data_IF_900624100099
#
_entry.id   IF_900624100099
#
_cell.length_a   1.000
_cell.length_b   1.000
_cell.length_c   1.000
_cell.angle_alpha   90.00
_cell.angle_beta   90.00
_cell.angle_gamma   90.00
#
_symmetry.space_group_name_H-M   'P 1'
#
loop_
_entity.id
_entity.type
_entity.pdbx_description
1 polymer ?
#
# COMPACT_ATOMS: atom_id res chain seq x y z
N UNK A 1 -21.88 -7.27 -22.36
CA UNK A 1 -20.51 -7.12 -21.13
C UNK A 1 -19.22 -6.81 -22.26
N UNK A 2 -18.33 -6.00 -23.24
CA UNK A 2 -17.64 -6.29 -23.74
C UNK A 2 -16.24 -6.82 -22.77
N UNK A 3 -15.88 -8.11 -23.23
CA UNK A 3 -14.79 -9.03 -22.76
C UNK A 3 -13.80 -8.26 -22.26
N UNK A 4 -13.33 -7.06 -22.89
CA UNK A 4 -12.10 -6.09 -22.56
C UNK A 4 -12.06 -5.68 -21.34
N UNK A 5 -12.98 -5.25 -20.84
CA UNK A 5 -13.34 -4.72 -19.30
C UNK A 5 -13.01 -5.97 -18.42
N UNK A 6 -13.48 -6.71 -18.29
CA UNK A 6 -13.15 -7.96 -17.44
C UNK A 6 -11.59 -8.43 -17.47
N UNK A 7 -10.87 -8.97 -18.67
CA UNK A 7 -9.96 -9.15 -18.81
C UNK A 7 -8.92 -7.66 -18.28
N UNK A 8 -9.16 -6.59 -18.14
CA UNK A 8 -8.89 -5.59 -17.88
C UNK A 8 -8.70 -5.59 -16.15
N UNK A 9 -9.80 -5.88 -15.19
CA UNK A 9 -10.05 -5.78 -14.91
C UNK A 9 -9.11 -7.22 -13.48
N UNK A 10 -9.08 -8.63 -14.47
CA UNK A 10 -8.58 -9.58 -14.14
C UNK A 10 -6.98 -9.35 -14.28
N UNK A 11 -6.45 -8.50 -15.08
CA UNK A 11 -4.79 -8.43 -15.45
C UNK A 11 -5.10 -7.09 -14.38
N UNK A 12 -5.53 -6.19 -13.94
CA UNK A 12 -5.42 -5.41 -12.51
C UNK A 12 -5.24 -6.51 -11.37
N UNK A 13 -6.13 -6.93 -11.10
CA UNK A 13 -6.06 -8.23 -9.55
C UNK A 13 -5.00 -8.98 -10.11
N UNK A 14 -4.41 -9.62 -10.88
CA UNK A 14 -3.32 -10.21 -11.43
C UNK A 14 -1.94 -9.11 -10.59
N UNK A 15 -1.40 -7.94 -11.64
CA UNK A 15 -1.18 -7.25 -11.25
C UNK A 15 -0.65 -7.20 -9.32
N UNK A 16 -1.91 -6.94 -8.88
CA UNK A 16 -1.86 -6.35 -7.25
C UNK A 16 -1.47 -7.86 -7.06
N UNK A 17 -2.13 -9.21 -7.22
CA UNK A 17 -1.17 -10.63 -6.56
C UNK A 17 -0.03 -10.61 -6.67
N UNK A 18 1.01 -9.97 -7.37
CA UNK A 18 2.14 -10.60 -8.65
C UNK A 18 3.05 -9.27 -7.54
N UNK A 19 2.77 -7.85 -6.95
CA UNK A 19 3.28 -6.98 -6.50
C UNK A 19 2.97 -7.50 -5.00
N UNK A 20 2.47 -7.81 -4.05
CA UNK A 20 1.73 -8.70 -3.32
C UNK A 20 2.60 -9.90 -2.92
N UNK A 21 3.29 -10.53 -3.70
CA UNK A 21 3.54 -11.88 -3.93
C UNK A 21 5.41 -11.68 -3.66
N UNK A 22 5.78 -10.57 -4.39
CA UNK A 22 7.38 -9.60 -4.44
C UNK A 22 7.04 -9.17 -3.45
N UNK A 23 6.52 -8.38 -2.52
CA UNK A 23 6.42 -7.50 -1.25
C UNK A 23 7.38 -8.80 -0.14
N UNK A 24 6.00 -9.74 0.22
CA UNK A 24 5.69 -11.09 0.88
C UNK A 24 7.34 -11.79 0.25
N UNK A 25 7.64 -11.94 -0.98
CA UNK A 25 9.21 -12.68 -0.84
C UNK A 25 10.12 -11.95 -0.52
N UNK A 26 10.18 -10.28 -0.53
CA UNK A 26 11.29 -9.80 -0.05
C UNK A 26 11.24 -9.76 1.38
N UNK A 27 10.23 -9.73 2.07
CA UNK A 27 10.29 -10.07 3.41
C UNK A 27 10.70 -11.11 4.42
N UNK A 28 10.24 -12.32 3.56
CA UNK A 28 10.97 -13.75 3.73
C UNK A 28 12.20 -13.71 3.48
N UNK A 29 13.21 -13.28 2.40
CA UNK A 29 14.81 -12.55 2.35
C UNK A 29 15.64 -11.72 3.03
N UNK A 30 14.89 -11.68 4.18
CA UNK A 30 15.43 -10.62 5.25
C UNK A 30 15.82 -9.39 4.75
N UNK A 31 15.34 -9.03 3.83
CA UNK A 31 15.85 -7.93 3.04
C UNK A 31 14.77 -6.55 3.10
N UNK A 32 13.90 -6.59 3.77
CA UNK A 32 12.67 -5.73 4.11
C UNK A 32 12.68 -5.19 5.35
N UNK A 33 13.08 -3.17 4.53
CA UNK A 33 12.65 -2.73 5.65
C UNK A 33 11.56 -2.15 6.61
N UNK A 34 10.12 -3.30 5.93
CA UNK A 34 8.95 -2.90 6.45
C UNK A 34 8.99 -3.51 8.05
N UNK A 35 8.30 -2.74 8.58
CA UNK A 35 8.22 -3.68 10.06
C UNK A 35 6.46 -4.47 9.37
N UNK A 36 6.30 -5.71 10.57
CA UNK A 36 5.68 -6.72 10.28
C UNK A 36 4.22 -6.38 10.39
N UNK A 37 4.06 -5.42 11.06
CA UNK A 37 2.98 -4.94 11.02
C UNK A 37 2.28 -4.21 9.56
N UNK A 38 3.10 -3.63 8.77
CA UNK A 38 3.00 -2.99 7.60
C UNK A 38 2.85 -4.09 6.74
N UNK A 39 3.35 -5.47 6.90
CA UNK A 39 3.15 -6.43 5.98
C UNK A 39 2.06 -7.30 5.96
N UNK A 40 1.75 -7.07 7.28
CA UNK A 40 0.00 -7.66 7.95
C UNK A 40 -1.12 -6.36 6.84
N UNK A 41 -0.89 -4.97 6.88
CA UNK A 41 -1.67 -4.38 6.92
C UNK A 41 -1.96 -4.24 5.65
N UNK A 42 -0.97 -4.49 4.66
CA UNK A 42 -0.74 -5.12 2.49
C UNK A 42 -1.51 -5.77 2.53
N UNK A 43 -1.27 -7.50 3.44
CA UNK A 43 -1.62 -8.72 3.63
C UNK A 43 -3.26 -8.27 3.43
N UNK A 44 -3.63 -7.74 3.93
CA UNK A 44 -5.32 -7.40 4.26
C UNK A 44 -5.57 -6.39 3.59
N UNK A 45 -4.89 -5.50 3.05
CA UNK A 45 -5.35 -4.36 1.49
C UNK A 45 -5.72 -5.64 0.76
N UNK A 46 -4.64 -6.42 0.01
CA UNK A 46 -4.53 -7.43 -0.82
C UNK A 46 -5.74 -8.22 -1.15
N UNK A 47 -6.27 -9.07 0.31
CA UNK A 47 -7.33 -9.27 0.45
C UNK A 47 -8.55 -8.97 0.24
N UNK A 48 -8.96 -7.69 0.81
CA UNK A 48 -9.74 -6.83 0.80
C UNK A 48 -9.86 -6.33 -0.49
N UNK A 49 -8.97 -6.05 -1.92
CA UNK A 49 -8.89 -5.83 -2.95
C UNK A 49 -9.47 -6.99 -3.54
N UNK A 50 -8.70 -8.41 -3.52
CA UNK A 50 -9.12 -8.90 -4.22
C UNK A 50 -10.71 -9.12 -4.23
N UNK A 51 -11.03 -9.23 -2.63
CA UNK A 51 -12.71 -9.80 -2.57
C UNK A 51 -13.47 -8.62 -3.45
N UNK A 52 -13.06 -7.54 -3.28
CA UNK A 52 -14.00 -6.90 -4.02
C UNK A 52 -13.80 -6.78 -5.69
N UNK A 53 -12.91 -7.20 -6.12
CA UNK A 53 -12.71 -7.35 -7.38
C UNK A 53 -13.53 -8.70 -7.87
N UNK A 54 -13.49 -10.03 -7.10
CA UNK A 54 -14.31 -10.85 -7.00
C UNK A 54 -15.87 -10.70 -6.99
N UNK A 55 -16.36 -10.19 -5.97
CA UNK A 55 -17.49 -9.17 -5.76
C UNK A 55 -17.92 -8.43 -6.93
N UNK A 56 -17.25 -7.64 -7.77
CA UNK A 56 -17.85 -7.08 -9.00
C UNK A 56 -18.00 -8.00 -10.20
N UNK A 57 -16.81 -9.22 -10.59
CA UNK A 57 -17.18 -9.25 -10.95
C UNK A 57 -18.21 -10.63 -11.07
N UNK A 58 -18.83 -11.43 -9.58
CA UNK A 58 -20.42 -11.77 -8.89
C UNK A 58 -20.94 -10.82 -9.81
N UNK A 59 -21.18 -9.82 -8.88
CA UNK A 59 -22.59 -9.19 -9.18
C UNK A 59 -22.75 -8.28 -11.05
N UNK A 60 -21.71 -8.42 -12.04
CA UNK A 60 -22.18 -8.73 -13.11
C UNK A 60 -22.20 -9.58 -13.81
N UNK A 61 -22.02 -11.09 -13.20
CA UNK A 61 -22.72 -12.05 -14.37
C UNK A 61 -23.59 -12.49 -13.42
N UNK A 62 -24.29 -11.98 -12.23
CA UNK A 62 -25.33 -12.59 -10.99
C UNK A 62 -26.93 -11.72 -12.22
N UNK A 63 -27.68 -12.80 -12.92
CA UNK A 63 -28.78 -12.69 -13.29
C UNK A 63 -29.88 -11.65 -12.18
N UNK A 64 -29.45 -10.45 -11.92
CA UNK A 64 -30.66 -9.33 -10.97
C UNK A 64 -31.80 -9.84 -11.59
N UNK A 65 -33.10 -10.62 -11.14
CA UNK A 65 -34.48 -10.52 -11.25
C UNK A 65 -34.71 -9.26 -11.17
N UNK A 66 -35.90 -8.38 -11.69
CA UNK A 66 -36.68 -7.21 -12.11
C UNK A 66 -37.05 -7.39 -10.49
N UNK A 67 -37.73 -8.10 -9.59
CA UNK A 67 -37.76 -8.08 -8.66
C UNK A 67 -36.81 -7.78 -7.36
N UNK A 68 -35.64 -7.97 -7.52
CA UNK A 68 -34.66 -8.19 -6.64
C UNK A 68 -33.69 -6.53 -6.49
N UNK A 69 -34.73 -5.54 -6.99
CA UNK A 69 -34.15 -3.95 -7.14
C UNK A 69 -33.32 -3.84 -5.67
N UNK A 70 -33.81 -3.81 -4.82
CA UNK A 70 -33.30 -3.66 -3.48
C UNK A 70 -31.74 -4.37 -2.50
N UNK A 71 -31.89 -5.55 -3.26
CA UNK A 71 -30.80 -6.57 -3.15
C UNK A 71 -29.76 -6.07 -3.59
N UNK A 72 -29.69 -5.66 -5.08
CA UNK A 72 -28.67 -5.06 -6.36
C UNK A 72 -28.22 -4.29 -5.60
N UNK A 73 -28.92 -2.91 -5.12
CA UNK A 73 -28.68 -1.68 -4.67
C UNK A 73 -27.77 -1.82 -3.28
N UNK A 74 -27.99 -3.08 -2.53
CA UNK A 74 -27.26 -3.29 -1.18
C UNK A 74 -26.01 -3.83 -1.51
N UNK A 75 -25.69 -4.89 -2.84
CA UNK A 75 -24.80 -5.21 -3.43
C UNK A 75 -23.83 -3.77 -3.45
N UNK A 76 -24.32 -2.64 -4.92
CA UNK A 76 -23.29 -2.27 -4.89
C UNK A 76 -23.21 -1.24 -3.79
N UNK A 77 -23.40 -1.01 -2.86
CA UNK A 77 -23.14 0.32 -1.80
C UNK A 77 -22.78 -0.86 -1.08
N UNK A 78 -22.59 -1.89 -0.63
CA UNK A 78 -21.47 -3.00 0.10
C UNK A 78 -19.96 -3.37 -0.64
N UNK A 79 -20.21 -3.03 -1.87
CA UNK A 79 -19.05 -2.70 -2.73
C UNK A 79 -18.22 -1.66 -2.66
N UNK A 80 -19.17 -0.54 -2.71
CA UNK A 80 -18.36 1.05 -2.65
C UNK A 80 -18.14 1.50 -1.19
N UNK A 81 -18.99 0.03 0.17
CA UNK A 81 -18.02 0.84 1.02
C UNK A 81 -16.88 -0.10 1.94
N UNK A 82 -16.88 -1.09 0.73
CA UNK A 82 -15.23 -2.30 0.83
C UNK A 82 -14.23 -1.59 -0.05
N UNK A 83 -14.62 -0.59 -1.31
CA UNK A 83 -13.32 0.15 -1.86
C UNK A 83 -13.25 1.62 -0.73
N UNK A 84 -14.16 1.86 -0.42
CA UNK A 84 -13.76 2.91 0.46
C UNK A 84 -12.95 2.63 1.86
N UNK A 85 -13.14 1.44 2.50
CA UNK A 85 -12.23 1.11 3.66
C UNK A 85 -10.75 0.76 2.76
N UNK A 86 -10.68 0.14 2.07
CA UNK A 86 -9.29 -0.13 0.96
C UNK A 86 -8.57 1.08 1.11
N UNK A 87 -9.61 2.12 0.58
CA UNK A 87 -8.77 3.47 -0.14
C UNK A 87 -8.04 4.33 1.96
N UNK A 88 -9.29 4.25 2.20
CA UNK A 88 -8.61 4.73 4.19
C UNK A 88 -7.46 3.91 4.84
N UNK A 89 -7.52 2.29 4.61
CA UNK A 89 -6.37 2.02 4.97
C UNK A 89 -4.67 1.91 4.02
N UNK A 90 -5.35 2.19 2.61
CA UNK A 90 -4.12 2.38 1.83
C UNK A 90 -3.37 4.15 2.40
N UNK A 91 -4.52 4.95 2.42
CA UNK A 91 -3.77 5.77 3.07
C UNK A 91 -3.09 6.23 4.27
N UNK A 92 -3.62 5.26 5.05
CA UNK A 92 -3.08 5.24 6.51
C UNK A 92 -1.41 4.78 6.52
N UNK A 93 -1.70 3.53 5.20
CA UNK A 93 -0.16 2.65 5.23
C UNK A 93 0.55 4.10 4.45
N UNK A 94 0.01 4.69 3.48
CA UNK A 94 1.31 5.92 2.98
C UNK A 94 1.33 7.01 4.23
N UNK A 95 0.84 7.35 4.67
CA UNK A 95 0.39 8.21 6.12
C UNK A 95 1.85 7.61 6.87
N UNK A 96 2.17 6.19 6.98
CA UNK A 96 3.38 5.73 7.58
C UNK A 96 4.54 5.80 7.34
N UNK A 97 4.99 5.24 5.76
CA UNK A 97 5.42 5.38 5.43
C UNK A 97 6.24 6.90 4.96
N UNK A 98 5.72 7.84 4.90
CA UNK A 98 6.24 9.21 4.40
C UNK A 98 6.99 9.26 6.25
N UNK A 99 6.61 8.97 7.46
CA UNK A 99 7.12 9.24 8.46
C UNK A 99 8.33 8.41 8.77
N UNK A 100 8.19 6.69 8.38
CA UNK A 100 9.45 6.31 8.12
C UNK A 100 11.00 7.01 7.40
N UNK A 101 10.47 7.78 6.47
CA UNK A 101 11.23 7.96 5.28
C UNK A 101 11.82 9.18 5.61
N UNK A 102 10.98 9.86 6.50
CA UNK A 102 11.87 11.36 7.34
C UNK A 102 12.72 10.94 8.25
N UNK A 103 12.39 10.17 9.12
CA UNK A 103 13.12 9.29 10.21
C UNK A 103 14.17 8.82 9.88
N UNK A 104 14.51 8.03 8.87
CA UNK A 104 15.69 7.76 8.02
C UNK A 104 16.36 8.94 7.36
N UNK A 105 16.27 9.51 6.96
CA UNK A 105 16.90 10.87 6.12
C UNK A 105 17.26 11.87 7.42
N UNK A 106 16.71 11.38 8.74
CA UNK A 106 17.47 12.23 9.96
C UNK A 106 18.89 11.72 10.01
N UNK A 107 18.73 10.39 9.65
CA UNK A 107 19.71 9.76 10.78
C UNK A 107 20.97 9.70 9.73
N UNK A 108 20.58 9.41 8.68
CA UNK A 108 21.66 9.32 7.35
C UNK A 108 22.25 11.23 7.03
N UNK A 109 21.54 11.95 7.54
CA UNK A 109 22.24 13.51 7.83
C UNK A 109 23.05 13.55 9.24
N UNK A 110 22.51 12.87 10.44
CA UNK A 110 23.45 12.77 11.22
C UNK A 110 24.68 11.95 11.00
N UNK A 111 24.59 10.98 10.74
CA UNK A 111 26.01 9.66 10.42
C UNK A 111 26.73 11.30 9.55
N UNK A 112 26.39 11.62 8.55
CA UNK A 112 27.11 12.48 7.87
C UNK A 112 27.75 13.67 8.30
N UNK A 113 27.21 14.25 9.16
CA UNK A 113 27.49 15.11 10.10
C UNK A 113 28.99 14.65 11.06
N UNK A 114 28.37 13.26 11.56
CA UNK A 114 29.38 12.96 12.19
C UNK A 114 30.93 12.37 12.08
N UNK A 115 30.43 12.04 10.44
CA UNK A 115 31.70 11.77 9.83
C UNK A 115 32.52 12.53 9.22
N UNK A 116 31.87 14.17 8.85
CA UNK A 116 32.51 15.42 8.19
C UNK A 116 33.09 15.84 9.64
N UNK A 117 33.19 15.32 10.81
CA UNK A 117 33.45 16.43 11.98
C UNK A 117 33.38 17.85 11.76
N UNK A 118 32.88 18.15 12.77
CA UNK A 118 33.53 19.53 13.29
C UNK A 118 34.80 20.27 12.48
N UNK A 119 34.45 21.05 11.45
CA UNK A 119 35.56 21.54 10.38
C UNK A 119 36.50 22.19 11.64
N UNK A 120 38.06 21.45 12.49
CA UNK A 120 38.66 22.18 13.52
C UNK A 120 38.48 23.37 13.67
N UNK A 121 38.00 24.00 14.50
CA UNK A 121 37.74 25.32 15.09
C UNK A 121 38.91 25.69 15.60
N UNK A 122 40.11 25.30 14.87
CA UNK A 122 41.91 26.40 15.04
C UNK A 122 41.69 27.32 14.21
N UNK A 123 40.79 28.61 15.38
CA UNK A 123 41.09 29.68 15.41
C UNK A 123 42.29 29.56 15.38
N UNK A 124 43.26 30.63 14.69
CA UNK A 124 44.88 31.02 14.73
C UNK A 124 45.08 31.12 16.01
N UNK A 125 45.80 30.46 16.52
CA UNK A 125 46.39 30.87 17.94
C UNK A 125 47.14 32.17 17.65
N UNK A 126 46.23 33.37 18.30
CA UNK A 126 46.83 34.35 18.16
C UNK A 126 48.30 34.68 18.92
N UNK A 127 49.22 34.12 18.65
CA UNK A 127 50.63 34.25 19.64
C UNK A 127 50.73 35.81 19.63
N UNK A 128 50.43 35.95 21.05
CA UNK A 128 51.37 37.59 21.85
C UNK A 128 52.06 37.60 22.85
#
# INVERSE_FOLDING_TARGET
>A
MDWWNLTGLLLAALAVLVWLAVEVHRYFRGRSVLSGKQLLLRGIVALLLTGVVSMIIWGAYYPWAAEQQWQQLGFWTLALVLVFVIVVLTFRDWRMLIRERHLRRAELYRQMDAELGPPARRGPKRDA
#
